data_IF_045237150711
#
_entry.id   IF_045237150711
#
_cell.length_a   1.000
_cell.length_b   1.000
_cell.length_c   1.000
_cell.angle_alpha   90.00
_cell.angle_beta   90.00
_cell.angle_gamma   90.00
#
_symmetry.space_group_name_H-M   'P 1'
#
loop_
_entity.id
_entity.type
_entity.pdbx_description
1 polymer ?
#
# COMPACT_ATOMS: atom_id res chain seq x y z
N UNK A 1 25.35 28.27 1.14
CA UNK A 1 24.78 28.20 2.51
C UNK A 1 24.40 26.45 2.02
N UNK A 2 24.46 25.96 2.98
CA UNK A 2 24.22 24.39 3.12
C UNK A 2 22.45 23.97 3.06
N UNK A 3 21.95 23.24 1.96
CA UNK A 3 20.59 22.83 1.63
C UNK A 3 20.27 21.80 2.68
N UNK A 4 18.89 22.08 3.28
CA UNK A 4 18.40 21.27 4.56
C UNK A 4 18.56 20.29 3.51
N UNK A 5 18.84 18.65 4.16
CA UNK A 5 18.34 17.10 3.74
C UNK A 5 16.96 17.32 3.69
N UNK A 6 16.68 16.82 2.61
CA UNK A 6 15.10 16.34 2.37
C UNK A 6 14.39 15.82 3.61
N UNK A 7 13.94 16.83 4.43
CA UNK A 7 12.84 16.10 5.32
C UNK A 7 12.22 15.07 4.99
N UNK A 8 11.65 13.95 4.90
CA UNK A 8 11.18 13.21 5.75
C UNK A 8 9.47 12.82 4.20
N UNK A 9 9.59 12.12 3.06
CA UNK A 9 8.50 11.66 3.10
C UNK A 9 8.13 10.50 3.32
N UNK A 10 7.74 10.56 4.61
CA UNK A 10 7.36 9.45 4.88
C UNK A 10 5.57 9.06 4.68
N UNK A 11 5.62 8.63 3.52
CA UNK A 11 4.77 7.97 2.99
C UNK A 11 3.24 8.83 2.98
N UNK A 12 2.66 9.82 2.51
CA UNK A 12 1.68 10.49 2.95
C UNK A 12 1.10 9.74 2.41
N UNK A 13 0.12 9.06 3.23
CA UNK A 13 -0.66 7.90 3.02
C UNK A 13 -1.74 8.81 3.44
N UNK A 14 -2.64 10.11 2.86
CA UNK A 14 -3.73 10.88 2.91
C UNK A 14 -4.51 10.25 3.55
N UNK A 15 -4.97 10.96 4.45
CA UNK A 15 -6.26 10.68 5.26
C UNK A 15 -7.73 10.47 4.41
N UNK A 16 -7.51 10.49 2.71
CA UNK A 16 -8.91 10.22 2.22
C UNK A 16 -9.23 8.99 2.68
N UNK A 17 -10.85 8.88 3.30
CA UNK A 17 -11.57 7.68 3.45
C UNK A 17 -11.51 6.94 2.24
N UNK A 18 -10.71 5.43 2.22
CA UNK A 18 -10.49 4.42 1.32
C UNK A 18 -11.61 3.68 1.63
N UNK A 19 -12.86 3.85 0.99
CA UNK A 19 -13.43 2.00 0.48
C UNK A 19 -12.69 0.77 0.76
N UNK A 20 -12.53 0.06 1.39
CA UNK A 20 -11.73 -0.74 1.56
C UNK A 20 -12.50 -1.77 0.87
N UNK A 21 -11.90 -2.37 -0.56
CA UNK A 21 -12.08 -3.78 -1.63
C UNK A 21 -12.82 -4.71 -0.17
N UNK A 22 -13.77 -5.83 -0.77
CA UNK A 22 -13.96 -6.69 -0.01
C UNK A 22 -12.76 -7.72 0.87
N UNK A 23 -12.71 -7.92 1.78
CA UNK A 23 -11.44 -8.50 2.89
C UNK A 23 -11.15 -9.84 1.38
N UNK A 24 -11.76 -10.58 0.86
CA UNK A 24 -11.05 -11.40 0.12
C UNK A 24 -10.10 -11.07 -0.90
N UNK A 25 -10.78 -9.69 -1.83
CA UNK A 25 -9.84 -8.83 -2.71
C UNK A 25 -8.58 -8.82 -2.10
N UNK A 26 -8.82 -7.68 -1.33
CA UNK A 26 -7.81 -7.10 -0.33
C UNK A 26 -6.78 -8.32 -0.05
N UNK A 27 -6.91 -9.45 0.49
CA UNK A 27 -6.08 -10.36 0.66
C UNK A 27 -5.16 -11.11 -0.66
N UNK A 28 -5.79 -11.08 -1.66
CA UNK A 28 -5.77 -11.52 -2.89
C UNK A 28 -4.64 -10.53 -3.49
N UNK A 29 -4.78 -9.70 -3.41
CA UNK A 29 -3.74 -8.48 -3.78
C UNK A 29 -2.29 -8.10 -2.58
N UNK A 30 -2.95 -8.40 -1.50
CA UNK A 30 -1.82 -8.28 -0.77
C UNK A 30 -0.98 -9.58 -0.75
N UNK A 31 -1.46 -10.81 -1.04
CA UNK A 31 -0.48 -11.90 -1.50
C UNK A 31 0.03 -11.22 -2.61
N UNK A 32 -0.41 -11.33 -3.77
CA UNK A 32 0.36 -10.83 -4.94
C UNK A 32 1.61 -9.61 -5.12
N UNK A 33 0.99 -8.84 -4.05
CA UNK A 33 2.26 -7.58 -3.32
C UNK A 33 3.14 -8.31 -2.59
N UNK A 34 3.24 -8.74 -1.98
CA UNK A 34 4.17 -9.68 -0.76
C UNK A 34 4.62 -10.61 -1.85
N UNK A 35 3.99 -11.62 -2.56
CA UNK A 35 3.99 -13.16 -3.06
C UNK A 35 4.40 -13.67 -1.44
N UNK A 36 3.17 -14.26 -1.16
CA UNK A 36 3.02 -14.70 0.47
C UNK A 36 1.59 -16.04 0.12
N UNK A 37 1.81 -16.56 1.32
CA UNK A 37 0.51 -17.41 1.56
C UNK A 37 -1.00 -16.40 1.85
N UNK A 38 -1.66 -17.06 1.36
CA UNK A 38 -2.91 -16.43 1.97
C UNK A 38 -3.27 -16.51 3.49
N UNK A 39 -2.68 -17.40 4.15
CA UNK A 39 -2.56 -17.36 5.76
C UNK A 39 -1.80 -16.46 6.18
N UNK A 40 -0.87 -15.91 5.87
CA UNK A 40 0.47 -14.94 5.90
C UNK A 40 -0.27 -13.53 5.56
N UNK A 41 -0.82 -13.66 4.07
CA UNK A 41 -1.69 -12.17 3.85
C UNK A 41 -2.88 -11.56 4.79
N UNK A 42 -3.44 -13.05 5.37
CA UNK A 42 -4.38 -13.14 5.96
C UNK A 42 -3.95 -12.44 7.48
N UNK A 43 -3.13 -12.65 8.56
CA UNK A 43 -2.48 -11.89 9.05
C UNK A 43 -2.33 -10.95 8.87
N UNK A 44 -1.14 -10.24 8.41
CA UNK A 44 -0.95 -9.27 8.18
C UNK A 44 -2.27 -8.40 7.70
N UNK A 45 -2.93 -8.19 7.25
CA UNK A 45 -4.44 -7.78 7.20
C UNK A 45 -5.13 -7.07 8.67
N UNK A 46 -4.91 -8.24 9.37
CA UNK A 46 -5.17 -8.65 10.22
C UNK A 46 -4.33 -7.58 11.22
N UNK A 47 -3.26 -7.78 11.46
CA UNK A 47 -2.54 -6.81 11.95
C UNK A 47 -2.36 -5.26 11.60
N UNK A 48 -2.51 -4.84 10.22
CA UNK A 48 -2.22 -3.73 9.61
C UNK A 48 -3.76 -2.46 9.75
N UNK A 49 -4.62 -3.20 9.98
CA UNK A 49 -5.85 -2.93 9.19
C UNK A 49 -6.27 -3.07 7.71
N UNK A 50 -7.87 -2.96 7.60
CA UNK A 50 -8.27 -3.21 6.37
C UNK A 50 -7.88 -1.76 5.62
N UNK A 51 -8.48 -0.78 6.09
CA UNK A 51 -8.16 0.66 5.68
C UNK A 51 -6.27 0.76 5.30
N UNK A 52 -5.83 0.62 6.57
CA UNK A 52 -4.26 0.46 5.72
C UNK A 52 -3.42 -0.23 4.89
N UNK A 53 -3.96 -1.22 4.50
CA UNK A 53 -3.63 -2.57 3.73
C UNK A 53 -4.15 -2.46 2.63
N UNK A 54 -5.22 -1.63 2.30
CA UNK A 54 -6.20 -1.10 1.19
C UNK A 54 -4.93 0.14 0.48
N UNK A 55 -5.07 0.83 1.22
CA UNK A 55 -3.72 2.07 0.90
C UNK A 55 -2.52 1.77 0.65
N UNK A 56 -1.69 0.78 1.21
CA UNK A 56 -0.40 0.04 0.46
C UNK A 56 -0.73 -0.45 -0.44
N UNK A 57 -1.54 -1.21 -0.95
CA UNK A 57 -1.67 -1.79 -2.02
C UNK A 57 -2.12 -0.58 -2.82
N UNK A 58 -2.88 0.15 -2.89
CA UNK A 58 -2.77 1.09 -3.79
C UNK A 58 -2.00 2.30 -4.30
N UNK A 59 -1.42 1.95 -3.05
CA UNK A 59 0.32 3.26 -3.54
C UNK A 59 1.38 2.13 -4.22
N UNK A 60 1.26 0.72 -4.21
CA UNK A 60 1.88 0.29 -5.28
C UNK A 60 1.35 -0.27 -6.95
N UNK A 61 0.35 -0.10 -6.40
CA UNK A 61 -0.47 0.12 -8.19
C UNK A 61 -0.39 1.27 -8.85
N UNK A 62 0.03 2.60 -8.09
CA UNK A 62 -0.44 4.07 -8.24
C UNK A 62 1.09 3.96 -8.70
N UNK A 63 1.98 3.40 -8.03
CA UNK A 63 3.32 3.69 -8.29
C UNK A 63 3.69 3.07 -9.49
N UNK A 64 2.94 1.85 -10.24
CA UNK A 64 2.59 1.10 -10.86
C UNK A 64 2.75 1.52 -12.18
N UNK A 65 1.89 2.59 -12.15
CA UNK A 65 1.18 3.37 -13.32
C UNK A 65 2.51 4.33 -13.90
N UNK A 66 3.28 4.62 -13.18
CA UNK A 66 4.22 5.06 -13.84
C UNK A 66 5.36 4.46 -14.52
N UNK A 67 4.41 4.54 -15.87
CA UNK A 67 5.71 4.09 -17.13
C UNK A 67 6.40 5.32 -17.58
N UNK A 68 6.89 5.92 -17.06
CA UNK A 68 8.12 6.99 -17.85
C UNK A 68 8.32 6.70 -19.70
N UNK A 69 7.17 6.68 -20.10
CA UNK A 69 7.56 7.03 -21.53
C UNK A 69 8.51 8.08 -22.04
N UNK A 70 9.49 7.65 -22.22
CA UNK A 70 10.53 8.69 -22.82
C UNK A 70 10.06 9.10 -24.04
#
# INVERSE_FOLDING_TARGET
MPVPPPSVDELDVSDDPVEPRPYADLVAAVMELRSCSKPDAEAWVDDTGLERAERVVLARWRGNDFSPEE
#
